data_IF_623020100977
#
_entry.id   IF_623020100977
#
_cell.length_a   1.000
_cell.length_b   1.000
_cell.length_c   1.000
_cell.angle_alpha   90.00
_cell.angle_beta   90.00
_cell.angle_gamma   90.00
#
_symmetry.space_group_name_H-M   'P 1'
#
loop_
_entity.id
_entity.type
_entity.pdbx_description
1 polymer ?
#
# COMPACT_ATOMS: atom_id res chain seq x y z
N UNK A 1 -74.06 28.31 -6.87
CA UNK A 1 -73.42 28.61 -8.21
C UNK A 1 -73.94 26.80 -9.02
N UNK A 2 -74.75 26.67 -9.76
CA UNK A 2 -75.23 25.10 -9.96
C UNK A 2 -74.08 24.62 -10.79
N UNK A 3 -74.04 23.53 -10.45
CA UNK A 3 -72.33 22.93 -11.08
C UNK A 3 -73.53 22.05 -12.06
N UNK A 4 -74.44 21.15 -12.00
CA UNK A 4 -75.15 20.34 -12.69
C UNK A 4 -76.52 20.32 -12.70
N UNK A 5 -77.25 19.97 -13.50
CA UNK A 5 -78.65 19.42 -13.51
C UNK A 5 -78.89 18.26 -13.91
N UNK A 6 -79.80 17.51 -13.41
CA UNK A 6 -80.54 15.99 -13.80
C UNK A 6 -81.59 16.11 -14.15
N UNK A 7 -82.32 14.97 -14.68
CA UNK A 7 -84.00 15.31 -15.11
C UNK A 7 -84.64 13.86 -14.84
N UNK A 8 -85.54 13.97 -14.78
CA UNK A 8 -86.04 12.11 -14.53
C UNK A 8 -87.68 12.89 -14.61
N UNK A 9 -88.32 11.79 -15.14
CA UNK A 9 -89.77 11.55 -14.96
C UNK A 9 -90.85 11.29 -13.65
N UNK A 10 -91.43 12.44 -13.62
CA UNK A 10 -92.21 12.29 -12.26
C UNK A 10 -93.35 11.49 -12.22
N UNK A 11 -93.63 10.53 -11.39
CA UNK A 11 -95.18 10.01 -11.73
C UNK A 11 -96.38 10.38 -12.24
N UNK A 12 -96.31 12.08 -12.87
CA UNK A 12 -97.28 12.25 -13.65
C UNK A 12 -96.95 12.04 -15.03
N UNK A 13 -95.85 11.55 -15.53
CA UNK A 13 -95.47 11.56 -17.09
C UNK A 13 -94.84 12.84 -17.60
N UNK A 14 -94.78 13.93 -16.73
CA UNK A 14 -94.28 15.49 -16.77
C UNK A 14 -92.17 15.33 -16.12
N UNK A 15 -91.53 15.81 -17.15
CA UNK A 15 -90.10 15.94 -17.09
C UNK A 15 -89.80 16.95 -15.62
N UNK A 16 -89.50 15.99 -14.76
CA UNK A 16 -88.57 17.10 -13.28
C UNK A 16 -87.22 17.45 -13.56
N UNK A 17 -86.96 18.69 -13.73
CA UNK A 17 -85.23 18.67 -13.39
C UNK A 17 -85.27 19.57 -12.37
N UNK A 18 -84.19 18.57 -11.39
CA UNK A 18 -83.59 19.25 -10.16
C UNK A 18 -82.19 19.83 -10.85
N UNK A 19 -81.91 21.01 -9.81
CA UNK A 19 -80.29 21.88 -10.33
C UNK A 19 -79.47 21.26 -8.99
N UNK A 20 -78.62 20.35 -8.83
CA UNK A 20 -77.36 20.84 -7.68
C UNK A 20 -76.80 21.50 -7.63
N UNK A 21 -77.07 22.45 -6.29
CA UNK A 21 -76.21 23.56 -5.81
C UNK A 21 -75.01 23.50 -4.80
N UNK A 22 -74.19 23.67 -5.21
CA UNK A 22 -72.70 23.55 -4.29
C UNK A 22 -73.04 23.23 -2.98
N UNK A 23 -73.96 23.58 -2.37
CA UNK A 23 -74.21 23.50 -0.80
C UNK A 23 -74.75 22.80 -0.47
N UNK A 24 -75.21 21.34 -1.35
CA UNK A 24 -76.16 20.36 -1.31
C UNK A 24 -74.58 18.78 -1.02
N UNK A 25 -73.72 19.29 -2.17
CA UNK A 25 -72.61 18.57 -2.63
C UNK A 25 -71.43 18.48 -1.83
N UNK A 26 -71.14 19.72 -0.33
CA UNK A 26 -69.84 20.44 0.23
C UNK A 26 -70.77 19.34 1.45
N UNK A 27 -72.38 19.14 1.72
CA UNK A 27 -73.30 18.56 3.32
C UNK A 27 -72.95 17.46 2.60
N UNK A 28 -72.67 16.66 1.87
CA UNK A 28 -72.52 15.25 1.62
C UNK A 28 -71.17 14.75 1.31
N UNK A 29 -70.37 15.54 1.27
CA UNK A 29 -68.96 14.91 1.23
C UNK A 29 -68.70 15.22 2.90
N UNK A 30 -69.28 16.02 3.63
CA UNK A 30 -68.88 16.29 5.16
C UNK A 30 -69.52 14.91 5.66
N UNK A 31 -71.05 14.34 5.40
CA UNK A 31 -71.16 13.53 6.19
C UNK A 31 -70.68 12.10 5.59
N UNK A 32 -70.24 11.95 4.51
CA UNK A 32 -69.13 10.58 3.90
C UNK A 32 -67.73 10.71 4.92
N UNK A 33 -67.32 12.15 5.21
CA UNK A 33 -65.78 12.14 5.51
C UNK A 33 -66.36 11.85 7.70
N UNK A 34 -67.24 12.29 8.14
CA UNK A 34 -68.24 12.05 8.86
C UNK A 34 -68.22 10.51 9.26
N UNK A 35 -68.96 9.77 8.17
CA UNK A 35 -68.98 8.71 8.49
C UNK A 35 -68.11 7.78 8.56
N UNK A 36 -66.91 7.61 7.51
CA UNK A 36 -65.70 7.62 7.74
C UNK A 36 -65.10 7.63 8.61
N UNK A 37 -65.01 8.46 9.28
CA UNK A 37 -64.28 8.80 10.79
C UNK A 37 -64.83 8.08 11.65
N UNK A 38 -66.14 7.83 11.98
CA UNK A 38 -66.73 6.62 12.94
C UNK A 38 -66.40 5.30 12.65
N UNK A 39 -66.24 5.03 11.71
CA UNK A 39 -66.03 3.84 10.87
C UNK A 39 -64.65 3.33 10.92
N UNK A 40 -63.72 4.47 11.80
CA UNK A 40 -62.37 4.40 11.64
C UNK A 40 -61.73 4.02 13.26
N UNK A 41 -62.52 4.20 13.84
CA UNK A 41 -62.33 3.67 15.70
C UNK A 41 -61.30 4.29 15.65
N UNK A 42 -61.44 4.30 17.31
CA UNK A 42 -60.99 5.24 18.27
C UNK A 42 -58.75 5.03 17.42
N UNK A 43 -58.04 6.10 17.33
CA UNK A 43 -56.91 5.26 17.35
C UNK A 43 -56.06 5.25 18.50
N UNK A 44 -56.28 5.64 19.58
CA UNK A 44 -55.57 5.16 20.44
C UNK A 44 -55.86 3.39 20.77
N UNK A 45 -57.02 2.60 20.67
CA UNK A 45 -56.89 1.11 20.17
C UNK A 45 -56.89 0.32 19.29
N UNK A 46 -56.58 1.10 17.86
CA UNK A 46 -56.09 1.02 16.66
C UNK A 46 -55.04 1.65 16.11
N UNK A 47 -53.79 1.50 16.28
CA UNK A 47 -52.89 2.60 16.24
C UNK A 47 -52.08 2.25 14.92
N UNK A 48 -52.68 1.57 14.21
CA UNK A 48 -52.22 1.47 12.71
C UNK A 48 -51.00 0.00 13.12
N UNK A 49 -50.37 -0.31 11.92
CA UNK A 49 -49.44 -1.12 12.05
C UNK A 49 -47.73 -0.86 12.90
N UNK A 50 -47.53 -1.07 14.16
CA UNK A 50 -46.63 -0.53 14.77
C UNK A 50 -44.77 0.01 14.06
N UNK A 51 -45.11 1.43 13.64
CA UNK A 51 -44.06 1.48 13.08
C UNK A 51 -42.65 2.27 14.33
N UNK A 52 -41.32 2.34 13.49
CA UNK A 52 -40.70 2.81 14.62
C UNK A 52 -40.77 3.95 15.47
N UNK A 53 -41.50 4.63 15.12
CA UNK A 53 -41.61 6.34 15.57
C UNK A 53 -43.02 6.08 16.52
N UNK A 54 -43.80 4.98 16.85
CA UNK A 54 -44.79 4.54 18.21
C UNK A 54 -44.14 4.07 18.87
N UNK A 55 -42.69 4.44 19.41
CA UNK A 55 -42.16 4.54 20.93
C UNK A 55 -41.61 5.23 21.41
N UNK A 56 -42.36 6.52 21.29
CA UNK A 56 -42.16 7.64 22.16
C UNK A 56 -43.15 7.33 23.40
N UNK A 57 -42.58 7.18 24.50
CA UNK A 57 -43.24 7.40 25.88
C UNK A 57 -43.38 9.04 26.00
N UNK A 58 -44.41 9.13 27.08
CA UNK A 58 -44.93 10.76 27.47
C UNK A 58 -43.68 11.43 27.85
N UNK A 59 -42.64 11.02 28.06
CA UNK A 59 -41.62 11.92 28.50
C UNK A 59 -40.84 11.98 27.77
N UNK A 60 -40.70 11.40 26.38
CA UNK A 60 -39.61 11.76 25.26
C UNK A 60 -38.31 10.93 24.88
N UNK A 61 -38.13 10.34 26.36
CA UNK A 61 -37.16 9.01 25.94
C UNK A 61 -37.64 8.00 25.52
N UNK A 62 -36.10 7.61 23.88
CA UNK A 62 -36.35 6.74 23.29
C UNK A 62 -36.07 5.50 24.28
N UNK A 63 -37.04 4.67 24.70
CA UNK A 63 -37.11 3.41 25.13
C UNK A 63 -36.54 2.30 24.43
N UNK A 64 -35.69 1.55 24.70
CA UNK A 64 -35.12 0.31 23.87
C UNK A 64 -35.80 -0.30 24.14
N UNK A 65 -36.23 -2.02 24.00
CA UNK A 65 -36.70 -2.95 24.75
C UNK A 65 -35.75 -3.00 25.83
N UNK A 66 -36.05 -2.95 26.94
CA UNK A 66 -35.09 -3.84 28.10
C UNK A 66 -35.73 -4.92 27.85
N UNK A 67 -34.33 -5.85 27.38
CA UNK A 67 -34.45 -7.41 27.67
C UNK A 67 -35.28 -7.74 29.13
N UNK A 68 -36.37 -7.83 29.44
CA UNK A 68 -36.98 -8.58 30.49
C UNK A 68 -36.84 -9.99 30.44
N UNK A 69 -35.56 -10.74 30.04
CA UNK A 69 -35.75 -12.03 29.93
C UNK A 69 -36.53 -12.99 30.95
N UNK A 70 -37.74 -13.16 30.47
CA UNK A 70 -38.33 -14.25 30.93
C UNK A 70 -39.73 -14.79 30.14
N UNK A 71 -40.51 -13.91 29.23
CA UNK A 71 -42.08 -14.72 28.48
C UNK A 71 -41.82 -14.30 27.34
N UNK A 72 -41.02 -14.33 26.46
CA UNK A 72 -40.87 -14.68 24.74
C UNK A 72 -40.16 -15.33 24.17
N UNK A 73 -40.58 -16.50 23.37
CA UNK A 73 -39.71 -17.08 22.71
C UNK A 73 -39.45 -17.10 21.49
N UNK A 74 -39.57 -15.98 20.70
CA UNK A 74 -39.44 -15.08 19.57
C UNK A 74 -38.17 -14.70 18.82
N UNK A 75 -36.96 -14.37 19.41
CA UNK A 75 -36.01 -14.14 18.48
C UNK A 75 -35.00 -14.60 18.28
N UNK A 76 -34.68 -16.02 18.45
CA UNK A 76 -33.64 -16.50 18.12
C UNK A 76 -32.54 -16.45 17.42
N UNK A 77 -31.61 -15.68 17.44
CA UNK A 77 -30.42 -15.40 16.82
C UNK A 77 -29.96 -13.41 16.95
N UNK A 78 -30.74 -13.03 17.91
CA UNK A 78 -30.00 -11.68 18.80
C UNK A 78 -28.71 -11.86 19.76
N UNK A 79 -29.40 -12.42 20.36
CA UNK A 79 -27.75 -13.41 20.86
C UNK A 79 -26.32 -13.70 20.48
N UNK A 80 -26.94 -14.44 19.51
CA UNK A 80 -25.87 -14.77 18.71
C UNK A 80 -25.30 -14.09 17.86
N UNK A 81 -26.30 -12.58 16.71
CA UNK A 81 -25.39 -11.98 16.66
C UNK A 81 -24.76 -10.87 17.42
N UNK A 82 -25.29 -10.56 18.40
CA UNK A 82 -24.78 -9.82 19.54
C UNK A 82 -23.20 -10.28 19.47
N UNK A 83 -22.87 -11.87 20.15
CA UNK A 83 -21.63 -12.39 20.18
C UNK A 83 -20.80 -12.19 19.16
N UNK A 84 -21.65 -12.84 17.76
CA UNK A 84 -20.55 -12.22 16.31
C UNK A 84 -19.94 -10.82 16.29
N UNK A 85 -20.83 -10.07 16.71
CA UNK A 85 -20.14 -8.62 16.62
C UNK A 85 -18.99 -8.08 17.56
N UNK A 86 -19.37 -9.32 18.95
CA UNK A 86 -18.35 -8.95 20.11
C UNK A 86 -16.82 -9.28 19.70
N UNK A 87 -17.20 -10.53 18.74
CA UNK A 87 -16.17 -11.54 18.30
C UNK A 87 -15.20 -10.62 17.27
N UNK A 88 -15.81 -9.88 16.04
CA UNK A 88 -15.45 -8.91 15.20
C UNK A 88 -15.20 -7.80 15.78
N UNK A 89 -15.54 -7.15 16.61
CA UNK A 89 -14.98 -5.94 17.37
C UNK A 89 -13.33 -6.11 18.00
N UNK A 90 -13.22 -7.61 18.46
CA UNK A 90 -12.02 -8.02 19.41
C UNK A 90 -11.09 -8.42 18.28
N UNK A 91 -11.19 -9.00 17.17
CA UNK A 91 -10.86 -9.44 16.00
C UNK A 91 -10.12 -8.13 14.97
N UNK A 92 -10.83 -7.12 14.84
CA UNK A 92 -10.35 -5.91 14.42
C UNK A 92 -9.59 -5.04 15.11
N UNK A 93 -10.13 -5.36 16.82
CA UNK A 93 -8.73 -4.86 17.89
C UNK A 93 -7.54 -5.49 17.68
N UNK A 94 -7.61 -6.62 17.49
CA UNK A 94 -6.01 -7.48 17.41
C UNK A 94 -5.38 -7.07 15.95
N UNK A 95 -6.23 -6.93 14.82
CA UNK A 95 -5.66 -6.45 14.06
C UNK A 95 -5.06 -4.97 13.56
N UNK A 96 -5.74 -4.57 14.27
CA UNK A 96 -5.24 -3.05 14.65
C UNK A 96 -3.88 -3.14 14.93
N UNK A 97 -3.58 -3.96 16.46
CA UNK A 97 -2.74 -4.08 17.05
C UNK A 97 -1.20 -4.52 15.82
N UNK A 98 -1.50 -5.57 15.40
CA UNK A 98 -1.09 -6.38 14.50
C UNK A 98 -0.46 -4.88 13.24
N UNK A 99 -1.13 -4.30 13.01
CA UNK A 99 -0.84 -3.42 11.70
C UNK A 99 -0.23 -2.55 12.52
N UNK A 100 0.01 -2.01 13.58
CA UNK A 100 0.56 -1.01 14.45
C UNK A 100 1.89 -1.38 15.04
N UNK A 101 1.88 -2.79 15.40
CA UNK A 101 3.51 -3.44 15.22
C UNK A 101 4.50 -3.61 14.28
N UNK A 102 3.58 -4.63 12.86
CA UNK A 102 4.25 -4.22 11.42
C UNK A 102 4.89 -2.53 11.47
N UNK A 103 4.04 -2.23 11.61
CA UNK A 103 4.49 -0.53 10.83
C UNK A 103 5.56 0.10 11.70
N UNK A 104 5.95 -0.37 12.93
CA UNK A 104 6.61 0.35 13.82
C UNK A 104 8.30 -0.89 13.63
N UNK A 105 7.95 -1.97 12.89
CA UNK A 105 9.29 -3.11 12.84
C UNK A 105 9.42 -2.54 11.46
N UNK A 106 8.74 -2.27 10.23
CA UNK A 106 8.77 -1.91 9.55
C UNK A 106 9.71 -0.41 9.24
N UNK A 107 9.43 0.62 10.38
CA UNK A 107 10.20 1.49 10.22
C UNK A 107 11.53 1.46 11.29
N UNK A 108 11.79 0.39 12.00
CA UNK A 108 13.09 -0.12 12.73
C UNK A 108 14.02 -0.68 11.52
N UNK A 109 13.34 -1.30 10.31
CA UNK A 109 13.88 -2.16 9.62
C UNK A 109 14.26 -0.51 8.67
N UNK A 110 15.63 0.09 9.49
CA UNK A 110 16.25 1.15 8.60
C UNK A 110 17.33 0.81 7.81
N UNK A 111 16.67 0.15 6.73
CA UNK A 111 17.73 -0.96 5.51
C UNK A 111 18.29 0.12 4.68
N UNK A 112 17.44 1.63 4.18
CA UNK A 112 17.82 2.37 3.57
C UNK A 112 19.08 3.14 4.03
N UNK A 113 19.30 2.83 5.10
CA UNK A 113 20.56 3.82 6.24
C UNK A 113 22.21 3.03 6.04
N UNK A 114 21.43 1.27 6.13
CA UNK A 114 22.57 0.31 6.24
C UNK A 114 22.76 0.37 4.54
N UNK A 115 22.28 0.19 3.59
CA UNK A 115 22.32 -0.17 2.28
C UNK A 115 23.20 1.15 2.02
N UNK A 116 23.23 2.49 2.26
CA UNK A 116 23.61 3.77 2.52
C UNK A 116 25.20 3.77 2.76
N UNK A 117 25.39 3.43 4.11
CA UNK A 117 27.00 2.87 4.85
C UNK A 117 27.24 1.46 4.05
N UNK A 118 26.96 0.19 3.78
CA UNK A 118 27.40 -0.85 2.57
C UNK A 118 27.81 0.65 1.56
N UNK A 119 27.94 1.03 0.67
CA UNK A 119 28.04 1.72 -0.46
C UNK A 119 29.17 2.53 -0.21
N UNK A 120 29.14 3.59 1.16
CA UNK A 120 30.03 4.29 1.30
C UNK A 120 31.42 3.18 1.56
N UNK A 121 31.08 2.13 2.52
CA UNK A 121 32.20 1.38 2.41
C UNK A 121 32.81 0.43 1.31
N UNK A 122 31.92 0.17 -0.08
CA UNK A 122 32.54 -0.33 -0.97
C UNK A 122 32.96 0.98 -1.70
N UNK A 123 32.73 2.33 -1.26
CA UNK A 123 33.53 3.26 -2.01
C UNK A 123 35.04 3.16 -1.77
N UNK A 124 34.83 3.47 -0.61
CA UNK A 124 36.44 3.61 -0.02
C UNK A 124 37.06 2.00 -0.08
N UNK A 125 36.51 0.92 -0.21
CA UNK A 125 37.48 -0.39 -0.64
C UNK A 125 38.07 -0.35 -1.92
N UNK A 126 36.84 0.66 -2.77
CA UNK A 126 37.73 0.64 -4.28
C UNK A 126 38.63 1.69 -4.11
N UNK A 127 38.58 2.40 -3.55
CA UNK A 127 39.50 3.67 -3.14
C UNK A 127 41.33 3.12 -3.22
N UNK A 128 41.13 2.28 -1.73
CA UNK A 128 41.86 1.89 -1.47
C UNK A 128 43.05 0.67 -2.42
N UNK A 129 42.28 -0.18 -3.28
CA UNK A 129 42.89 -1.06 -4.14
C UNK A 129 43.39 -0.18 -5.50
N UNK A 130 42.57 1.18 -5.51
CA UNK A 130 43.05 1.49 -6.84
C UNK A 130 44.33 2.04 -6.27
N UNK A 131 44.70 2.58 -4.65
CA UNK A 131 45.55 3.33 -4.34
C UNK A 131 47.03 1.78 -4.34
N UNK A 132 46.68 1.01 -3.96
CA UNK A 132 47.90 -0.11 -3.50
C UNK A 132 48.07 -0.61 -4.85
N UNK A 133 47.23 -0.63 -5.93
CA UNK A 133 47.45 -0.92 -6.83
C UNK A 133 48.49 0.15 -7.87
N UNK A 134 48.39 1.01 -7.88
CA UNK A 134 49.45 2.20 -8.32
C UNK A 134 50.52 1.99 -7.11
N UNK A 135 50.26 1.40 -6.11
CA UNK A 135 51.62 1.56 -5.33
C UNK A 135 53.00 0.16 -5.68
N UNK A 136 51.81 -0.63 -6.19
CA UNK A 136 52.53 -2.17 -6.75
C UNK A 136 53.32 -1.62 -7.60
N UNK A 137 52.79 -1.24 -8.75
CA UNK A 137 53.07 -0.35 -10.08
C UNK A 137 54.17 0.60 -10.15
N UNK A 138 54.15 1.15 -9.05
CA UNK A 138 55.46 1.93 -8.94
C UNK A 138 56.53 0.95 -8.30
N UNK A 139 56.01 0.43 -7.55
CA UNK A 139 57.53 -0.88 -6.78
C UNK A 139 57.56 -1.63 -7.99
N UNK A 140 57.46 -2.22 -8.39
CA UNK A 140 57.24 -2.85 -9.92
C UNK A 140 58.55 -1.84 -11.12
N UNK A 141 58.19 -0.95 -11.22
CA UNK A 141 58.72 0.35 -12.55
C UNK A 141 60.11 0.10 -11.26
N UNK A 142 60.17 0.77 -10.31
CA UNK A 142 61.51 1.03 -9.55
C UNK A 142 62.10 -0.52 -9.76
N UNK A 143 61.75 -1.76 -9.28
CA UNK A 143 62.73 -2.81 -9.27
C UNK A 143 62.83 -3.17 -10.88
N UNK A 144 62.51 -2.64 -11.98
CA UNK A 144 62.39 -2.69 -13.21
C UNK A 144 63.51 -2.11 -13.74
N UNK A 145 63.64 -0.69 -13.48
CA UNK A 145 64.28 0.63 -13.76
C UNK A 145 65.58 0.32 -13.99
N UNK A 146 66.54 -0.49 -13.83
CA UNK A 146 67.74 -0.83 -13.94
C UNK A 146 67.69 -2.19 -15.11
N UNK A 147 66.87 -2.95 -15.18
CA UNK A 147 66.85 -3.77 -15.86
C UNK A 147 66.74 -3.56 -17.35
N UNK A 148 67.73 -4.21 -18.26
CA UNK A 148 67.77 -4.41 -19.65
C UNK A 148 67.60 -5.33 -20.34
N UNK A 149 66.35 -5.28 -21.20
CA UNK A 149 65.83 -6.92 -21.86
C UNK A 149 66.52 -6.37 -23.10
N UNK A 150 67.38 -7.14 -23.46
CA UNK A 150 67.81 -7.76 -24.67
C UNK A 150 67.30 -8.86 -25.56
N UNK A 151 67.06 -8.60 -26.63
CA UNK A 151 65.92 -9.86 -27.45
C UNK A 151 67.03 -9.99 -29.27
N UNK A 152 66.70 -10.74 -29.68
CA UNK A 152 67.23 -11.41 -30.84
C UNK A 152 68.62 -11.90 -31.04
N UNK A 153 69.00 -12.34 -29.72
CA UNK A 153 70.48 -13.18 -28.96
C UNK A 153 70.39 -14.44 -29.64
N UNK A 154 71.57 -14.66 -30.57
CA UNK A 154 71.11 -16.47 -30.63
C UNK A 154 71.78 -17.02 -29.77
N UNK A 155 70.96 -17.91 -29.47
CA UNK A 155 70.93 -19.03 -27.95
C UNK A 155 72.38 -20.00 -28.35
N UNK A 156 73.20 -19.89 -27.38
CA UNK A 156 74.30 -20.89 -28.22
C UNK A 156 73.88 -22.67 -27.24
N UNK A 157 74.17 -23.63 -27.15
CA UNK A 157 73.44 -24.62 -26.99
C UNK A 157 73.83 -25.38 -25.01
N UNK A 158 74.28 -23.95 -24.39
CA UNK A 158 74.91 -24.49 -23.27
C UNK A 158 74.60 -23.46 -22.59
N UNK A 159 73.98 -23.24 -21.72
CA UNK A 159 74.45 -22.68 -19.99
C UNK A 159 74.19 -21.47 -20.45
N UNK A 160 73.52 -20.63 -18.99
CA UNK A 160 73.75 -19.06 -18.45
C UNK A 160 75.24 -18.37 -18.58
N UNK A 161 76.30 -19.30 -18.41
CA UNK A 161 77.67 -18.51 -18.58
C UNK A 161 77.75 -18.34 -20.03
N UNK A 162 77.15 -18.71 -21.00
CA UNK A 162 77.58 -18.52 -22.80
C UNK A 162 77.01 -17.12 -22.50
N UNK A 163 75.58 -16.52 -22.21
CA UNK A 163 74.86 -15.76 -22.62
C UNK A 163 75.58 -14.19 -21.64
N UNK A 164 76.16 -14.50 -20.87
CA UNK A 164 76.71 -13.52 -20.03
C UNK A 164 78.11 -12.64 -21.40
N UNK A 165 78.71 -13.99 -21.77
CA UNK A 165 79.76 -13.63 -22.79
C UNK A 165 79.66 -13.02 -23.64
N UNK A 166 78.42 -13.45 -24.52
CA UNK A 166 77.46 -13.26 -25.63
C UNK A 166 77.01 -11.75 -25.71
N UNK A 167 76.35 -11.22 -24.66
CA UNK A 167 75.76 -10.14 -24.36
C UNK A 167 77.03 -9.15 -23.85
N UNK A 168 77.79 -9.52 -23.44
CA UNK A 168 79.30 -8.61 -22.77
C UNK A 168 79.83 -8.02 -24.09
N UNK A 169 80.60 -9.23 -25.33
CA UNK A 169 80.85 -8.88 -26.73
C UNK A 169 79.88 -8.51 -27.42
N UNK A 170 78.44 -8.19 -27.74
CA UNK A 170 77.77 -7.51 -28.11
C UNK A 170 77.78 -5.73 -27.72
N UNK A 171 77.39 -5.63 -26.23
CA UNK A 171 78.06 -4.57 -25.71
C UNK A 171 79.57 -3.69 -26.32
N UNK A 172 80.71 -4.68 -26.37
CA UNK A 172 81.63 -4.18 -26.64
C UNK A 172 81.60 -3.85 -27.86
N UNK A 173 81.72 -4.37 -28.76
CA UNK A 173 81.10 -3.90 -30.01
C UNK A 173 80.51 -2.76 -30.71
N UNK A 174 78.81 -2.78 -30.06
CA UNK A 174 78.08 -1.27 -30.28
C UNK A 174 78.75 -0.34 -29.60
N UNK A 175 78.96 -0.38 -28.52
CA UNK A 175 79.81 0.56 -27.89
C UNK A 175 80.71 0.90 -27.99
N UNK A 176 82.12 0.55 -28.84
CA UNK A 176 83.22 0.77 -28.84
C UNK A 176 83.64 1.02 -28.17
N UNK A 177 83.64 0.63 -27.29
CA UNK A 177 84.55 0.47 -25.59
C UNK A 177 86.16 -0.23 -25.79
N UNK A 178 87.18 0.57 -26.24
CA UNK A 178 88.54 0.23 -26.24
C UNK A 178 88.42 -0.88 -24.82
N UNK A 179 89.46 -1.52 -24.89
CA UNK A 179 89.75 -2.79 -23.26
C UNK A 179 90.37 -1.81 -22.57
N UNK A 180 89.37 -0.95 -22.06
CA UNK A 180 89.76 -0.99 -20.34
C UNK A 180 89.94 -1.51 -19.45
N UNK A 181 91.06 -2.02 -19.23
CA UNK A 181 91.53 -3.35 -18.18
C UNK A 181 90.68 -3.53 -16.82
N UNK A 182 89.72 -3.05 -16.78
CA UNK A 182 88.96 -3.48 -15.86
C UNK A 182 87.53 -4.07 -15.99
N UNK A 183 88.05 -5.34 -16.21
CA UNK A 183 86.41 -6.23 -16.49
C UNK A 183 85.14 -5.89 -15.64
N UNK A 184 84.95 -5.37 -14.68
CA UNK A 184 84.31 -4.99 -13.44
C UNK A 184 83.12 -4.11 -13.88
N UNK A 185 83.39 -3.36 -15.17
CA UNK A 185 82.60 -2.19 -15.77
C UNK A 185 81.32 -2.73 -15.84
N UNK A 186 81.02 -4.44 -16.88
CA UNK A 186 79.49 -4.73 -16.65
C UNK A 186 79.81 -5.60 -15.64
N UNK A 187 79.39 -5.28 -14.55
CA UNK A 187 78.14 -6.64 -13.82
C UNK A 187 77.51 -6.91 -14.11
N UNK A 188 76.81 -7.60 -14.72
CA UNK A 188 75.59 -8.91 -14.72
C UNK A 188 75.40 -9.54 -13.14
N UNK A 189 74.77 -9.27 -12.31
CA UNK A 189 74.17 -9.85 -11.42
C UNK A 189 73.55 -10.96 -11.67
N UNK A 190 73.92 -12.09 -10.94
CA UNK A 190 73.41 -13.59 -11.14
C UNK A 190 72.09 -13.67 -9.96
#
# INVERSE_FOLDING_TARGET
MAIGSYSHKAAGGKTKVDTISTGSLTISTILVISMLLVLSGDVEVNPGPLTRQSQLSSSGQLVYPTSNTEDNPSVPGLGELTALMQSLRADISTLRSEVLDLKTEMKELNIKDEVVKIREEIQCLKGVDRDLQTEIDDKENRLRQNNAIFYGVNESQNNTEDCEVTIRDLLKTALNIKDSGDDKIIGIER
#
